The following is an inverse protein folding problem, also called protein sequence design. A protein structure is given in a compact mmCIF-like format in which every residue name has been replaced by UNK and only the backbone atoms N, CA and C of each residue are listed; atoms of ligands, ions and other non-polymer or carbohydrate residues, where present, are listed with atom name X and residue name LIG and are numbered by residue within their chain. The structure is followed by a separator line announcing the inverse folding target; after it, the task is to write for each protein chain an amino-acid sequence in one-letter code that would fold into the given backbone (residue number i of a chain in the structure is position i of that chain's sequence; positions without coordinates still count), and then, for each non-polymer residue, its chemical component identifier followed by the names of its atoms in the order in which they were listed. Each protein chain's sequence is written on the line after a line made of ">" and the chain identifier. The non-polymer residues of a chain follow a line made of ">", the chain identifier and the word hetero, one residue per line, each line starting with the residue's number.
data_IF_500208108017
#
_entry.id   IF_500208108017
#
_cell.length_a   1.000
_cell.length_b   1.000
_cell.length_c   1.000
_cell.angle_alpha   90.00
_cell.angle_beta   90.00
_cell.angle_gamma   90.00
#
_symmetry.space_group_name_H-M   'P 1'
#
loop_
_entity.id
_entity.type
_entity.pdbx_description
1 polymer ?
#
# COMPACT_ATOMS: atom_id res chain seq x y z
N UNK A 1 -0.99 -0.19 9.18
CA UNK A 1 0.47 -1.12 9.58
C UNK A 1 2.00 -0.40 9.28
N UNK A 2 2.71 -0.26 9.94
CA UNK A 2 4.12 -0.34 9.82
C UNK A 2 4.81 -1.16 10.00
N UNK A 3 5.76 -1.88 9.11
CA UNK A 3 6.51 -3.01 8.73
C UNK A 3 8.02 -3.15 8.99
N UNK A 4 8.74 -3.58 9.38
CA UNK A 4 10.34 -3.68 9.14
C UNK A 4 10.38 -5.26 8.94
N UNK A 5 10.35 -5.19 7.00
CA UNK A 5 10.41 -6.63 6.70
C UNK A 5 11.71 -7.19 6.11
N UNK A 6 12.31 -8.38 6.19
CA UNK A 6 13.78 -8.81 5.68
C UNK A 6 13.61 -9.60 4.65
N UNK A 7 14.56 -10.38 4.96
CA UNK A 7 15.31 -11.91 4.13
C UNK A 7 14.07 -13.38 4.65
N UNK A 8 13.32 -12.78 5.84
CA UNK A 8 13.03 -13.83 6.86
C UNK A 8 12.05 -13.99 6.71
N UNK A 9 11.22 -14.66 5.86
CA UNK A 9 9.61 -14.22 5.45
C UNK A 9 9.06 -15.05 6.37
N UNK A 10 9.04 -16.45 6.81
CA UNK A 10 8.46 -16.63 8.34
C UNK A 10 8.45 -15.80 9.48
N UNK A 11 9.65 -15.02 9.66
CA UNK A 11 9.55 -14.09 10.77
C UNK A 11 8.50 -12.93 10.33
N UNK A 12 8.68 -12.41 8.92
CA UNK A 12 7.65 -11.38 8.59
C UNK A 12 6.38 -11.89 8.43
N UNK A 13 6.08 -13.17 8.28
CA UNK A 13 4.78 -13.88 7.77
C UNK A 13 3.61 -13.49 9.49
N UNK A 14 4.84 -14.12 10.47
CA UNK A 14 4.29 -14.40 11.69
C UNK A 14 3.88 -12.60 12.66
N UNK A 15 4.81 -11.77 12.05
CA UNK A 15 4.65 -10.65 12.76
C UNK A 15 3.22 -10.08 12.06
N UNK A 16 3.59 -10.38 10.53
CA UNK A 16 1.91 -9.38 9.96
C UNK A 16 0.61 -10.36 10.59
N UNK A 17 0.49 -11.44 10.61
CA UNK A 17 -0.56 -11.83 10.99
C UNK A 17 -1.00 -12.04 13.02
N UNK A 18 0.61 -11.53 13.79
CA UNK A 18 0.14 -10.99 15.03
C UNK A 18 -0.66 -9.81 15.01
N UNK A 19 0.04 -8.90 14.43
CA UNK A 19 -0.57 -7.42 14.05
C UNK A 19 -2.08 -7.28 13.88
N UNK A 20 -2.35 -8.53 12.15
CA UNK A 20 -3.83 -8.06 11.61
C UNK A 20 -4.90 -9.10 13.26
N UNK A 21 -3.99 -10.18 14.01
CA UNK A 21 -4.93 -10.10 15.07
C UNK A 21 -5.37 -9.12 16.13
N UNK A 22 -4.20 -8.21 16.64
CA UNK A 22 -4.12 -7.24 17.38
C UNK A 22 -5.13 -5.59 16.67
N UNK A 23 -5.06 -5.57 15.51
CA UNK A 23 -5.77 -4.54 15.19
C UNK A 23 -7.05 -4.69 14.42
N UNK A 24 -7.49 -5.76 14.47
CA UNK A 24 -8.65 -6.32 14.72
C UNK A 24 -9.52 -6.36 15.84
N UNK A 25 -8.38 -6.73 17.35
CA UNK A 25 -8.77 -6.51 18.81
C UNK A 25 -9.47 -5.23 19.03
N UNK A 26 -8.46 -4.19 18.25
CA UNK A 26 -8.63 -3.08 18.67
C UNK A 26 -9.84 -2.17 17.77
N UNK A 27 -10.31 -2.80 16.72
CA UNK A 27 -11.55 -2.51 16.29
C UNK A 27 -11.45 -2.13 15.08
N UNK A 28 -10.54 -2.35 14.10
CA UNK A 28 -10.28 -1.85 12.58
C UNK A 28 -11.36 -2.34 12.28
N UNK A 29 -11.82 -1.80 10.81
CA UNK A 29 -12.42 -2.42 10.31
C UNK A 29 -11.71 -3.15 8.60
N UNK A 30 -10.76 -2.31 8.49
CA UNK A 30 -9.61 -2.50 7.45
C UNK A 30 -8.51 -2.63 8.22
N UNK A 31 -7.67 -3.24 7.63
CA UNK A 31 -5.96 -3.77 8.24
C UNK A 31 -5.19 -3.51 6.55
N UNK A 32 -4.04 -2.84 6.44
CA UNK A 32 -3.39 -2.46 5.02
C UNK A 32 -1.91 -2.40 5.90
N UNK A 33 -1.34 -3.23 4.96
CA UNK A 33 0.11 -3.90 5.09
C UNK A 33 1.08 -2.57 3.68
N UNK A 34 2.04 -2.70 4.22
CA UNK A 34 3.32 -1.64 3.39
C UNK A 34 3.29 -2.62 2.37
N UNK A 35 4.23 -1.80 1.32
CA UNK A 35 4.95 -2.37 0.25
C UNK A 35 5.76 -3.34 0.57
N UNK A 36 5.84 -4.82 -0.42
CA UNK A 36 6.79 -6.07 -0.24
C UNK A 36 6.74 -6.70 1.42
N UNK A 37 5.76 -6.27 1.88
CA UNK A 37 5.63 -6.85 2.88
C UNK A 37 6.27 -8.13 3.49
N UNK A 38 5.90 -9.36 2.69
CA UNK A 38 6.84 -10.16 3.20
C UNK A 38 8.27 -10.63 3.06
N UNK A 39 8.64 -9.73 2.08
CA UNK A 39 10.08 -10.15 1.41
C UNK A 39 10.96 -8.47 1.49
N UNK A 40 12.08 -8.04 1.55
CA UNK A 40 12.98 -7.45 1.14
C UNK A 40 13.98 -7.78 1.04
N UNK A 41 14.98 -7.93 -0.13
CA UNK A 41 16.15 -8.72 0.05
C UNK A 41 16.52 -8.65 -1.73
N UNK A 42 17.48 -9.34 -1.55
CA UNK A 42 17.85 -9.92 -3.14
C UNK A 42 17.09 -10.15 -4.18
N UNK A 43 17.80 -10.43 -5.71
CA UNK A 43 17.16 -10.55 -7.12
C UNK A 43 16.56 -12.36 -6.69
N UNK A 44 17.26 -12.59 -6.35
CA UNK A 44 17.36 -14.34 -5.94
C UNK A 44 15.92 -14.69 -5.19
N UNK A 45 15.98 -13.88 -3.99
CA UNK A 45 15.15 -14.48 -2.97
C UNK A 45 13.91 -13.57 -3.01
N UNK A 46 13.95 -12.43 -4.36
CA UNK A 46 12.43 -11.91 -4.35
C UNK A 46 11.45 -13.03 -5.33
N UNK A 47 12.17 -13.72 -6.82
CA UNK A 47 11.95 -14.90 -7.15
C UNK A 47 11.54 -15.65 -7.03
N UNK A 48 12.26 -16.36 -5.63
CA UNK A 48 11.87 -17.72 -5.02
C UNK A 48 11.00 -17.39 -3.78
N UNK A 49 10.95 -16.51 -3.41
CA UNK A 49 9.52 -16.20 -2.54
C UNK A 49 8.32 -15.57 -2.93
N UNK A 50 8.38 -15.47 -4.30
CA UNK A 50 7.32 -14.92 -4.89
C UNK A 50 5.87 -15.91 -5.22
N UNK A 51 4.96 -15.37 -4.43
CA UNK A 51 3.29 -16.09 -4.24
C UNK A 51 2.56 -16.01 -5.56
N UNK A 52 1.69 -17.32 -5.48
CA UNK A 52 0.79 -17.18 -6.42
C UNK A 52 -0.46 -16.42 -5.68
N UNK A 53 -1.74 -15.85 -6.46
CA UNK A 53 -2.42 -15.28 -5.17
C UNK A 53 -3.85 -16.65 -4.97
N UNK A 54 -3.51 -17.98 -5.12
CA UNK A 54 -3.89 -18.72 -4.54
C UNK A 54 -3.11 -19.68 -3.73
N UNK A 55 -1.52 -18.97 -3.07
CA UNK A 55 -0.65 -19.66 -2.94
C UNK A 55 -1.60 -19.55 -1.25
N UNK A 56 -0.52 -20.38 -0.59
CA UNK A 56 -0.85 -20.82 0.92
C UNK A 56 -0.50 -19.34 1.56
N UNK A 57 0.38 -18.75 1.48
CA UNK A 57 0.58 -17.04 2.30
C UNK A 57 -0.73 -16.41 2.04
N UNK A 58 -1.25 -16.09 0.94
CA UNK A 58 -2.36 -15.45 0.53
C UNK A 58 -3.72 -16.41 1.02
N UNK A 59 -3.73 -17.52 0.90
CA UNK A 59 -4.89 -18.17 2.11
C UNK A 59 -4.80 -18.21 3.14
N UNK A 60 -3.76 -17.93 3.54
CA UNK A 60 -3.51 -17.68 5.19
C UNK A 60 -4.15 -16.43 5.51
N UNK A 61 -3.99 -15.24 5.16
CA UNK A 61 -5.01 -14.05 5.18
C UNK A 61 -6.25 -14.39 4.85
N UNK A 62 -6.61 -14.47 3.45
CA UNK A 62 -7.77 -15.20 3.30
C UNK A 62 -8.92 -15.52 4.46
N UNK A 63 -8.19 -16.41 4.80
CA UNK A 63 -9.04 -17.12 6.35
C UNK A 63 -9.24 -16.21 7.17
N UNK A 64 -7.64 -15.76 7.93
CA UNK A 64 -7.67 -14.76 8.82
C UNK A 64 -8.15 -13.35 8.18
N UNK A 65 -9.13 -13.25 7.66
CA UNK A 65 -9.76 -11.88 6.84
C UNK A 65 -11.07 -12.45 7.04
N UNK A 66 -11.73 -13.70 6.61
CA UNK A 66 -13.11 -14.63 6.85
C UNK A 66 -13.26 -14.50 8.46
N UNK A 67 -12.13 -15.05 8.95
CA UNK A 67 -12.65 -15.29 10.52
C UNK A 67 -12.74 -14.42 11.40
N UNK A 68 -12.03 -13.41 10.96
CA UNK A 68 -11.92 -11.88 12.12
C UNK A 68 -13.44 -11.03 11.43
N UNK A 69 -13.93 -10.95 10.17
CA UNK A 69 -15.03 -10.68 9.65
C UNK A 69 -14.29 -9.17 9.13
N UNK A 70 -12.90 -9.08 8.42
CA UNK A 70 -12.25 -8.16 8.65
C UNK A 70 -12.12 -7.76 6.67
N UNK A 71 -11.35 -6.62 6.62
CA UNK A 71 -10.87 -6.40 5.38
C UNK A 71 -9.23 -6.02 5.62
N UNK A 72 -8.51 -6.57 4.60
CA UNK A 72 -7.42 -6.94 4.55
C UNK A 72 -6.56 -6.60 3.42
N UNK A 73 -5.68 -5.48 3.31
CA UNK A 73 -5.31 -5.35 2.18
C UNK A 73 -3.76 -5.71 2.47
N UNK A 74 -3.65 -6.97 1.33
CA UNK A 74 -2.14 -6.94 1.44
C UNK A 74 -1.06 -6.02 1.03
N UNK A 75 -0.79 -4.96 1.13
CA UNK A 75 -0.08 -3.58 0.63
C UNK A 75 0.67 -4.48 -0.29
N UNK A 76 1.82 -4.68 -0.50
CA UNK A 76 2.18 -5.54 -1.81
C UNK A 76 3.11 -6.80 -1.54
N UNK A 77 3.04 -7.89 -2.70
CA UNK A 77 3.83 -8.97 -2.51
C UNK A 77 4.43 -8.89 -4.24
N UNK A 78 5.23 -10.19 -3.93
CA UNK A 78 5.62 -10.30 -4.96
C UNK A 78 4.54 -11.27 -5.84
N UNK A 79 4.06 -11.21 -6.86
CA UNK A 79 3.44 -12.10 -7.69
C UNK A 79 4.04 -13.07 -8.46
N UNK A 80 4.23 -14.53 -8.73
CA UNK A 80 4.77 -14.83 -9.48
C UNK A 80 3.78 -14.85 -10.54
N UNK A 81 4.71 -14.60 -12.25
CA UNK A 81 4.04 -14.61 -13.10
C UNK A 81 4.56 -16.47 -13.66
N UNK A 82 2.73 -16.57 -14.24
CA UNK A 82 3.11 -18.17 -15.07
C UNK A 82 3.96 -17.80 -16.00
N UNK A 83 4.77 -19.15 -16.32
CA UNK A 83 5.80 -19.62 -17.78
C UNK A 83 6.88 -18.92 -17.57
N UNK A 84 7.28 -17.74 -16.15
CA UNK A 84 8.25 -17.12 -16.50
C UNK A 84 8.83 -16.88 -14.90
N UNK A 85 10.38 -17.27 -14.88
CA UNK A 85 11.27 -17.04 -13.89
C UNK A 85 12.19 -16.00 -13.72
N UNK A 86 12.40 -15.14 -14.53
CA UNK A 86 12.98 -14.14 -14.69
C UNK A 86 12.70 -12.68 -13.66
N UNK A 87 10.97 -12.85 -13.94
CA UNK A 87 10.38 -11.61 -13.32
C UNK A 87 9.30 -11.60 -12.45
N UNK A 88 8.86 -11.06 -11.75
CA UNK A 88 7.49 -11.13 -11.36
C UNK A 88 6.79 -9.94 -11.03
N UNK A 89 5.68 -9.63 -11.14
CA UNK A 89 4.62 -8.42 -10.08
C UNK A 89 4.81 -7.81 -8.87
N UNK A 90 5.02 -6.83 -8.56
CA UNK A 90 4.90 -5.69 -7.40
C UNK A 90 3.24 -6.09 -7.43
N UNK A 91 2.49 -6.97 -6.70
CA UNK A 91 0.83 -6.56 -6.60
C UNK A 91 0.71 -6.89 -4.98
N UNK A 92 -0.48 -5.55 -5.26
CA UNK A 92 -1.42 -5.16 -4.41
C UNK A 92 -2.60 -6.42 -4.38
N UNK A 93 -3.19 -6.56 -2.60
CA UNK A 93 -4.54 -7.77 -3.25
C UNK A 93 -5.34 -7.05 -2.39
N UNK A 94 -6.59 -6.63 -2.39
CA UNK A 94 -7.60 -6.43 -1.56
C UNK A 94 -8.60 -7.71 -1.14
N UNK A 95 -8.63 -7.91 0.42
CA UNK A 95 -9.26 -9.51 0.81
C UNK A 95 -10.41 -8.96 1.79
N UNK A 96 -11.73 -9.29 0.97
CA UNK A 96 -13.21 -8.96 1.62
C UNK A 96 -13.39 -9.74 2.58
N UNK A 97 -14.08 -9.64 3.89
CA UNK A 97 -14.63 -9.85 5.09
C UNK A 97 -14.82 -11.43 4.74
N UNK A 98 -14.80 -12.03 3.80
CA UNK A 98 -15.77 -13.67 3.38
C UNK A 98 -14.61 -14.06 3.10
N UNK A 99 -13.32 -13.39 2.94
CA UNK A 99 -12.17 -14.42 2.87
C UNK A 99 -11.93 -14.40 1.01
N UNK A 100 -12.84 -13.32 0.29
CA UNK A 100 -12.81 -13.33 -1.52
C UNK A 100 -11.49 -12.33 -1.65
N UNK A 101 -10.89 -12.41 -2.74
CA UNK A 101 -10.08 -11.67 -3.37
C UNK A 101 -11.27 -10.45 -3.94
N UNK A 102 -11.43 -9.11 -3.58
CA UNK A 102 -12.25 -8.50 -3.96
C UNK A 102 -11.32 -7.41 -5.27
N UNK A 103 -10.36 -7.35 -5.47
CA UNK A 103 -9.25 -6.56 -5.99
C UNK A 103 -8.02 -6.63 -5.63
N UNK A 104 -7.23 -6.78 -7.32
CA UNK A 104 -6.25 -6.85 -7.52
C UNK A 104 -5.40 -5.84 -7.76
N UNK A 105 -4.46 -5.49 -7.81
CA UNK A 105 -3.30 -4.33 -8.61
C UNK A 105 -1.67 -4.47 -8.53
N UNK A 106 -1.89 -4.53 -10.12
CA UNK A 106 0.05 -4.84 -9.84
C UNK A 106 0.51 -2.89 -10.64
N UNK A 107 1.24 -3.10 -9.79
CA UNK A 107 2.42 -1.81 -9.66
C UNK A 107 2.52 -1.07 -11.36
N UNK A 108 2.24 -0.69 -11.57
CA UNK A 108 2.37 0.43 -13.12
C UNK A 108 3.83 1.38 -13.13
N UNK A 109 3.77 1.58 -12.24
CA UNK A 109 5.18 2.78 -11.78
C UNK A 109 5.82 2.27 -11.35
N UNK A 110 7.33 1.66 -12.32
CA UNK A 110 8.16 1.42 -11.66
C UNK A 110 9.38 1.97 -10.80
N UNK A 111 10.48 1.86 -10.06
CA UNK A 111 10.91 2.82 -9.28
C UNK A 111 12.74 2.41 -10.17
N UNK A 112 12.79 3.13 -10.95
CA UNK A 112 13.90 2.91 -12.11
C UNK A 112 14.86 4.32 -11.77
N UNK A 113 15.41 4.43 -10.90
CA UNK A 113 16.34 6.12 -10.46
C UNK A 113 17.91 5.87 -10.25
N UNK A 114 18.11 6.75 -10.74
CA UNK A 114 19.51 7.11 -10.05
C UNK A 114 19.82 8.02 -9.15
N UNK A 115 20.47 7.82 -8.27
CA UNK A 115 20.53 8.38 -6.85
C UNK A 115 22.28 8.45 -6.75
N UNK A 116 22.22 9.74 -6.09
CA UNK A 116 23.70 9.60 -5.50
C UNK A 116 24.47 8.57 -5.41
N UNK A 117 25.16 7.86 -5.39
CA UNK A 117 25.69 6.57 -5.05
C UNK A 117 24.96 5.14 -5.44
N UNK A 118 23.74 5.61 -5.41
CA UNK A 118 23.10 4.50 -6.08
C UNK A 118 22.11 4.39 -6.79
N UNK A 119 22.26 3.01 -7.89
CA UNK A 119 20.79 2.80 -9.07
C UNK A 119 20.35 1.41 -8.11
N UNK A 120 18.94 1.95 -8.57
CA UNK A 120 17.93 1.09 -8.34
C UNK A 120 16.66 1.00 -9.56
N UNK A 121 16.75 -0.20 -10.19
CA UNK A 121 16.14 -0.67 -11.26
C UNK A 121 15.18 -1.43 -10.57
N UNK A 122 13.72 -1.12 -10.54
CA UNK A 122 13.01 -2.31 -10.32
C UNK A 122 12.31 -2.93 -11.17
N UNK A 123 12.33 -2.34 -12.16
CA UNK A 123 12.21 -3.11 -14.15
C UNK A 123 13.01 -4.34 -14.04
N UNK A 124 14.13 -4.55 -13.78
CA UNK A 124 15.27 -5.49 -13.73
C UNK A 124 14.88 -6.78 -13.30
N UNK A 125 13.45 -6.79 -12.57
CA UNK A 125 13.00 -7.90 -11.72
C UNK A 125 11.55 -7.99 -11.72
N UNK A 126 11.39 -7.04 -11.39
CA UNK A 126 9.34 -6.54 -11.27
C UNK A 126 8.96 -6.29 -13.15
N UNK A 127 7.93 -6.63 -13.30
CA UNK A 127 7.17 -6.82 -14.81
C UNK A 127 6.07 -5.78 -14.32
N UNK A 128 5.98 -4.42 -14.67
CA UNK A 128 4.32 -3.45 -14.89
C UNK A 128 3.61 -3.71 -14.95
N UNK A 129 2.34 -3.80 -13.92
CA UNK A 129 0.92 -3.86 -14.28
C UNK A 129 0.49 -3.20 -15.82
N UNK A 130 -0.40 -3.72 -16.43
CA UNK A 130 -1.25 -2.65 -17.36
C UNK A 130 -2.51 -2.62 -17.17
N UNK A 131 -2.95 -3.13 -16.71
CA UNK A 131 -4.38 -2.66 -16.01
C UNK A 131 -4.75 -1.66 -15.50
N UNK A 132 -5.53 -0.19 -15.71
CA UNK A 132 -5.92 0.42 -14.58
C UNK A 132 -6.13 0.41 -12.82
N UNK A 133 -5.70 1.32 -12.22
CA UNK A 133 -5.68 0.83 -10.92
C UNK A 133 -7.60 0.85 -10.59
N UNK A 134 -7.72 -0.03 -9.44
CA UNK A 134 -9.06 -0.02 -9.82
C UNK A 134 -9.61 0.70 -7.83
N UNK A 135 -10.98 0.83 -8.45
CA UNK A 135 -12.17 1.20 -7.29
C UNK A 135 -12.95 -0.06 -6.79
N UNK A 136 -12.82 0.07 -5.43
CA UNK A 136 -13.64 -0.82 -4.66
C UNK A 136 -14.79 -0.43 -3.60
N UNK A 137 -15.48 -0.95 -3.66
CA UNK A 137 -16.67 -0.39 -2.16
C UNK A 137 -16.27 -1.51 -1.29
N UNK A 138 -16.17 -0.71 -0.12
CA UNK A 138 -15.82 -0.81 1.30
C UNK A 138 -16.45 0.02 2.24
N UNK A 139 -16.16 -0.52 3.77
CA UNK A 139 -16.95 0.20 4.96
C UNK A 139 -16.15 1.52 4.99
N UNK A 140 -15.31 1.70 4.37
CA UNK A 140 -14.21 2.60 4.32
C UNK A 140 -15.38 3.95 3.17
N UNK A 141 -15.86 3.61 2.64
CA UNK A 141 -16.11 4.38 1.11
C UNK A 141 -15.65 3.25 -0.22
N UNK A 142 -15.43 4.20 -1.27
CA UNK A 142 -14.58 3.50 -2.57
C UNK A 142 -13.34 3.64 -2.49
N UNK A 143 -12.49 2.67 -2.28
CA UNK A 143 -11.24 2.35 -1.80
C UNK A 143 -10.69 1.91 -3.22
N UNK A 144 -9.46 2.92 -3.81
CA UNK A 144 -8.50 3.40 -4.79
C UNK A 144 -7.57 2.58 -4.29
N UNK A 145 -6.82 1.94 -5.37
CA UNK A 145 -5.23 0.88 -5.07
C UNK A 145 -4.10 1.47 -6.03
N UNK A 146 -3.14 2.21 -5.33
CA UNK A 146 -1.84 2.34 -6.15
C UNK A 146 -0.65 1.58 -5.28
N UNK A 147 0.61 1.68 -5.87
CA UNK A 147 1.56 1.38 -4.82
C UNK A 147 2.81 2.03 -4.95
N UNK A 148 3.16 2.59 -3.82
CA UNK A 148 4.45 3.23 -3.88
C UNK A 148 4.97 4.59 -4.87
N UNK A 149 5.56 4.44 -5.74
CA UNK A 149 6.23 5.09 -6.61
C UNK A 149 4.88 5.90 -7.51
N UNK A 150 3.91 4.93 -7.35
CA UNK A 150 2.74 5.71 -8.06
C UNK A 150 2.14 6.95 -7.57
N UNK A 151 2.56 7.27 -6.45
CA UNK A 151 2.70 8.67 -5.83
C UNK A 151 2.77 10.19 -6.33
N UNK A 152 3.80 9.46 -7.22
CA UNK A 152 4.63 10.47 -7.98
C UNK A 152 3.70 10.77 -9.58
N UNK A 153 3.01 10.22 -9.87
CA UNK A 153 2.09 10.24 -10.87
C UNK A 153 0.62 10.91 -10.72
N UNK A 154 0.43 11.92 -11.23
CA UNK A 154 -0.91 12.32 -10.72
C UNK A 154 -2.08 12.31 -10.97
N UNK A 155 -2.23 11.55 -12.87
CA UNK A 155 -2.66 11.48 -13.55
C UNK A 155 -3.79 10.07 -13.23
N UNK A 156 -2.73 9.18 -12.13
CA UNK A 156 -3.51 8.00 -11.70
C UNK A 156 -4.35 8.48 -10.32
N UNK A 157 -4.04 9.27 -9.77
CA UNK A 157 -5.07 9.87 -8.76
C UNK A 157 -6.36 10.67 -9.15
N UNK A 158 -6.07 11.51 -10.47
CA UNK A 158 -6.92 11.68 -10.80
C UNK A 158 -8.27 11.02 -11.43
N UNK A 159 -7.52 9.77 -12.51
CA UNK A 159 -8.11 8.51 -12.33
C UNK A 159 -9.24 7.74 -11.65
N UNK A 160 -8.59 7.64 -10.04
CA UNK A 160 -9.27 6.78 -9.08
C UNK A 160 -10.25 8.01 -8.92
N UNK A 161 -10.14 9.26 -8.56
CA UNK A 161 -11.29 10.30 -8.36
C UNK A 161 -12.33 10.12 -9.31
N UNK A 162 -12.46 10.52 -10.77
CA UNK A 162 -12.88 9.83 -11.65
C UNK A 162 -13.36 9.07 -11.56
N UNK A 163 -12.93 7.53 -11.25
CA UNK A 163 -13.43 6.55 -10.80
C UNK A 163 -14.56 6.55 -9.53
N UNK A 164 -14.63 7.75 -8.52
CA UNK A 164 -15.52 7.25 -7.36
C UNK A 164 -14.77 7.36 -6.02
N UNK A 165 -13.43 7.45 -6.37
CA UNK A 165 -12.99 6.79 -5.24
C UNK A 165 -12.87 8.24 -3.77
N UNK A 166 -12.83 7.89 -2.95
CA UNK A 166 -13.10 8.21 -1.53
C UNK A 166 -12.00 8.40 -0.67
N UNK A 167 -11.25 6.97 -0.58
CA UNK A 167 -10.24 6.86 0.25
C UNK A 167 -9.19 6.35 -1.29
N UNK A 168 -7.63 6.46 -0.83
CA UNK A 168 -7.00 5.79 -1.22
C UNK A 168 -5.56 4.94 -0.89
N UNK A 169 -5.62 3.70 -1.04
CA UNK A 169 -4.07 3.32 -0.20
C UNK A 169 -3.08 3.38 -0.83
N UNK A 170 -1.74 3.79 -0.21
CA UNK A 170 -0.52 3.99 -1.20
C UNK A 170 0.53 3.07 -0.11
N UNK A 171 0.22 1.72 -0.06
CA UNK A 171 1.09 1.36 0.63
C UNK A 171 2.72 1.16 -0.47
N UNK A 172 3.82 1.22 1.29
CA UNK A 172 5.37 1.90 0.70
C UNK A 172 5.99 1.69 0.98
N UNK A 173 7.60 1.70 -0.09
CA UNK A 173 8.61 1.70 0.91
C UNK A 173 9.58 2.49 0.52
N UNK A 174 9.30 3.69 1.17
CA UNK A 174 10.56 4.84 0.28
C UNK A 174 11.72 4.39 0.97
N UNK A 175 12.49 4.87 0.30
CA UNK A 175 13.73 5.41 0.56
C UNK A 175 14.06 6.41 1.59
N UNK A 176 14.86 5.77 2.64
CA UNK A 176 14.93 7.02 3.75
C UNK A 176 14.94 8.84 3.08
N UNK A 177 15.70 8.80 1.96
CA UNK A 177 16.25 10.01 1.43
C UNK A 177 15.46 10.65 0.78
N UNK A 178 14.63 10.21 -0.25
CA UNK A 178 13.61 10.50 -0.92
C UNK A 178 12.20 10.46 -0.19
N UNK A 179 11.76 9.88 1.28
CA UNK A 179 10.76 9.95 2.04
C UNK A 179 10.95 10.99 3.27
N UNK A 180 12.05 11.48 3.53
CA UNK A 180 12.10 12.70 4.10
C UNK A 180 12.23 14.09 3.68
N UNK A 181 12.33 14.14 2.17
CA UNK A 181 12.19 14.95 1.71
C UNK A 181 10.53 15.36 0.80
N UNK A 182 10.07 14.35 0.27
CA UNK A 182 8.79 14.15 -0.26
C UNK A 182 7.70 13.60 0.36
N UNK A 183 8.02 12.15 0.90
CA UNK A 183 6.72 11.38 1.58
C UNK A 183 5.39 12.61 2.28
N UNK A 184 5.62 13.25 2.87
CA UNK A 184 4.41 13.77 3.45
C UNK A 184 4.16 15.11 1.97
N UNK A 185 4.92 15.67 1.74
CA UNK A 185 4.17 16.83 0.76
C UNK A 185 3.61 16.02 -0.44
N UNK A 186 4.44 15.12 -0.79
CA UNK A 186 2.79 13.92 -2.30
C UNK A 186 1.92 13.46 -1.28
N UNK A 187 1.79 12.32 -0.48
CA UNK A 187 0.72 12.08 0.68
C UNK A 187 -0.58 13.33 0.37
N UNK A 188 -0.08 14.46 1.16
CA UNK A 188 -0.73 16.17 1.43
C UNK A 188 -1.42 16.58 0.25
N UNK A 189 -0.34 16.63 -1.18
CA UNK A 189 -0.85 17.01 -2.50
C UNK A 189 -2.22 16.28 -3.35
N UNK A 190 -1.64 14.76 -2.84
CA UNK A 190 -3.05 13.75 -3.60
C UNK A 190 -4.35 14.04 -3.29
N UNK A 191 -4.64 13.87 -1.46
CA UNK A 191 -5.48 14.29 -1.05
C UNK A 191 -6.44 15.30 -1.29
N UNK A 192 -5.22 16.66 -1.02
CA UNK A 192 -6.05 17.48 -1.38
C UNK A 192 -6.05 18.24 -3.14
N UNK A 193 -5.56 17.63 -4.08
CA UNK A 193 -5.88 17.64 -5.21
C UNK A 193 -7.09 16.72 -5.73
N UNK A 194 -7.41 15.91 -5.26
CA UNK A 194 -8.57 15.33 -5.43
C UNK A 194 -9.22 14.89 -4.57
N UNK A 195 -9.43 15.59 -3.12
CA UNK A 195 -10.56 15.64 -2.14
C UNK A 195 -10.66 14.13 -1.67
N UNK A 196 -9.54 13.32 -1.48
CA UNK A 196 -9.77 11.89 -0.71
C UNK A 196 -9.43 12.00 -0.05
N UNK A 197 -9.72 11.12 1.28
CA UNK A 197 -8.49 10.10 2.37
C UNK A 197 -7.39 9.51 1.59
N UNK A 198 -6.25 9.73 1.93
CA UNK A 198 -4.45 9.43 1.65
C UNK A 198 -4.40 8.51 3.06
N UNK A 199 -4.58 6.69 2.63
CA UNK A 199 -4.06 6.01 3.77
C UNK A 199 -2.90 5.24 3.24
N UNK A 200 -1.88 5.69 3.96
CA UNK A 200 0.09 5.08 3.29
C UNK A 200 0.67 4.12 4.14
N UNK A 201 0.43 3.28 4.57
CA UNK A 201 1.16 2.02 5.26
C UNK A 201 2.31 2.40 4.76
N UNK A 202 3.56 1.82 5.24
CA UNK A 202 5.07 2.35 5.06
C UNK A 202 5.83 1.40 5.71
N UNK A 203 7.00 1.06 4.97
CA UNK A 203 8.05 -0.14 5.40
C UNK A 203 8.82 1.01 5.73
N UNK A 204 9.42 0.56 7.32
CA UNK A 204 10.36 1.54 8.11
C UNK A 204 11.94 0.86 8.51
N UNK A 205 12.70 1.51 8.79
CA UNK A 205 13.83 1.04 9.28
C UNK A 205 15.10 0.43 8.18
N UNK A 206 15.90 -0.31 8.61
CA UNK A 206 17.16 -0.78 8.18
C UNK A 206 16.55 -2.37 8.01
N UNK A 207 16.69 -2.43 6.69
CA UNK A 207 16.33 -4.13 6.34
C UNK A 207 17.56 -4.93 5.61
N UNK A 208 18.24 -3.87 5.65
CA UNK A 208 19.60 -5.01 5.23
C UNK A 208 21.33 -3.76 5.13
N UNK A 209 21.83 -4.51 5.05
CA UNK A 209 23.08 -2.95 5.11
C UNK A 209 22.89 -2.12 4.51
N UNK A 210 22.67 -2.25 3.35
CA UNK A 210 22.00 -1.66 2.27
C UNK A 210 20.99 -0.97 1.94
N UNK A 211 19.94 -1.02 2.53
CA UNK A 211 18.88 -0.61 1.96
C UNK A 211 17.59 0.02 3.86
N UNK A 212 17.84 1.24 3.73
CA UNK A 212 16.69 1.60 4.52
C UNK A 212 15.75 2.51 4.53
N UNK A 213 14.17 2.06 4.68
CA UNK A 213 13.39 2.65 4.56
C UNK A 213 13.20 3.73 5.39
N UNK A 214 12.36 4.92 4.98
CA UNK A 214 11.93 6.42 5.92
C UNK A 214 10.76 6.26 7.07
N UNK A 215 9.04 5.05 6.39
CA UNK A 215 8.45 4.80 7.06
C UNK A 215 7.46 6.16 7.32
N UNK A 216 7.20 6.43 8.89
CA UNK A 216 6.15 7.56 8.47
C UNK A 216 4.77 6.99 8.07
N UNK A 217 4.12 5.68 8.12
CA UNK A 217 2.78 5.33 7.86
C UNK A 217 1.76 6.15 8.32
N UNK A 218 1.12 6.74 7.49
CA UNK A 218 -0.05 8.15 7.41
C UNK A 218 -1.06 8.11 6.83
N UNK A 219 -2.19 8.65 8.06
CA UNK A 219 -3.80 9.24 6.97
C UNK A 219 -3.81 10.40 7.31
N UNK A 220 -4.01 10.93 5.53
CA UNK A 220 -4.22 12.14 5.83
C UNK A 220 -5.61 12.34 5.13
N UNK A 221 -6.31 13.71 5.45
CA UNK A 221 -7.72 14.02 5.26
C UNK A 221 -7.81 14.60 4.06
N UNK A 222 -9.53 14.59 3.44
CA UNK A 222 -9.10 15.22 1.93
C UNK A 222 -8.86 16.80 2.28
N UNK A 223 -8.75 17.50 3.65
CA UNK A 223 -8.21 18.74 3.65
C UNK A 223 -6.48 18.61 3.35
N UNK A 224 -5.87 17.97 3.75
CA UNK A 224 -4.69 17.94 3.75
C UNK A 224 -3.90 17.67 4.56
N UNK A 225 -4.89 17.29 6.22
CA UNK A 225 -4.58 16.91 7.09
C UNK A 225 -3.95 16.09 7.46
N UNK A 226 -2.72 15.25 8.28
CA UNK A 226 -2.34 14.26 8.90
C UNK A 226 -3.18 13.70 9.91
N UNK A 227 -3.74 13.18 10.09
CA UNK A 227 -5.06 12.61 10.89
C UNK A 227 -4.45 11.75 12.05
N UNK A 228 -3.10 10.43 11.33
CA UNK A 228 -2.78 9.35 12.13
C UNK A 228 -1.24 9.52 11.49
N UNK A 229 -0.12 9.33 12.34
CA UNK A 229 1.45 9.16 11.96
C UNK A 229 1.65 8.62 12.70
N UNK A 230 2.62 6.98 12.45
CA UNK A 230 3.50 6.37 12.78
C UNK A 230 4.67 6.64 13.36
N UNK A 231 5.21 6.59 14.44
CA UNK A 231 6.67 6.99 14.94
C UNK A 231 7.37 6.11 14.02
N UNK A 232 8.99 6.26 14.34
CA UNK A 232 10.16 5.65 13.93
C UNK A 232 10.14 3.55 13.81
N UNK A 233 8.88 3.29 14.56
CA UNK A 233 9.46 1.81 14.63
C UNK A 233 8.09 0.96 13.96
N UNK A 234 8.31 -0.49 13.91
CA UNK A 234 7.01 -0.92 13.29
C UNK A 234 5.91 -1.01 14.77
N UNK A 235 4.69 -1.38 13.88
CA UNK A 235 3.66 -1.29 15.04
C UNK A 235 2.19 -1.04 14.00
N UNK A 236 1.10 -0.45 14.34
CA UNK A 236 -0.59 -0.54 13.88
C UNK A 236 -0.21 1.03 14.74
N UNK A 237 -1.09 1.97 13.32
CA UNK A 237 -1.26 2.95 13.19
C UNK A 237 -2.93 3.20 13.34
N UNK A 238 -3.71 3.42 14.45
CA UNK A 238 -5.27 3.34 13.96
C UNK A 238 -5.83 4.86 13.33
N UNK A 239 -7.11 4.96 12.94
CA UNK A 239 -7.21 6.19 11.86
C UNK A 239 -8.18 6.11 12.06
N UNK A 240 -9.05 7.05 11.74
CA UNK A 240 -10.58 7.08 11.33
C UNK A 240 -11.06 7.95 9.40
N UNK A 241 -11.49 7.54 8.86
CA UNK A 241 -12.70 7.75 7.75
C UNK A 241 -13.74 8.30 7.95
N UNK A 242 -13.94 9.63 7.73
CA UNK A 242 -15.46 9.87 8.23
C UNK A 242 -15.77 10.88 6.42
N UNK A 243 -16.35 9.89 6.10
CA UNK A 243 -17.84 10.38 4.71
C UNK A 243 -18.10 11.64 4.56
N UNK A 244 -18.41 11.89 6.17
CA UNK A 244 -19.57 12.85 6.63
C UNK A 244 -18.49 14.29 5.86
N UNK A 245 -17.53 14.17 6.45
CA UNK A 245 -16.50 15.42 6.41
C UNK A 245 -15.82 15.56 5.11
N UNK A 246 -15.81 14.38 4.22
CA UNK A 246 -15.22 14.17 2.50
C UNK A 246 -16.33 15.37 2.09
N UNK A 247 -17.54 15.17 2.21
CA UNK A 247 -18.61 15.66 1.43
C UNK A 247 -18.76 17.18 1.46
N UNK A 248 -18.64 17.64 3.07
CA UNK A 248 -18.38 18.89 3.23
C UNK A 248 -16.93 19.34 3.02
N UNK A 249 -15.99 18.80 2.66
CA UNK A 249 -15.01 19.28 1.92
C UNK A 249 -15.31 19.56 0.81
N UNK A 250 -15.59 18.74 -0.27
CA UNK A 250 -16.09 18.86 -1.70
C UNK A 250 -17.39 19.67 -1.66
N UNK A 251 -18.12 20.08 -0.85
CA UNK A 251 -19.16 21.18 -1.24
C UNK A 251 -18.08 22.34 -0.71
N UNK A 252 -17.72 22.31 0.22
CA UNK A 252 -16.92 23.57 0.70
C UNK A 252 -16.27 24.23 -0.80
N UNK A 253 -15.15 23.34 -1.18
CA UNK A 253 -14.20 23.63 -2.37
C UNK A 253 -14.93 23.02 -3.27
N UNK A 254 -16.02 23.38 -4.61
CA UNK A 254 -16.38 22.23 -5.19
C UNK A 254 -15.22 22.74 -6.53
N UNK A 255 -14.88 21.25 -6.87
CA UNK A 255 -13.68 21.00 -8.02
C UNK A 255 -14.74 20.56 -9.04
N UNK A 256 -15.08 21.96 -9.75
CA UNK A 256 -15.44 21.68 -11.35
C UNK A 256 -14.67 21.65 -12.32
N UNK A 257 -13.98 20.78 -12.52
CA UNK A 257 -13.25 20.80 -13.73
C UNK A 257 -13.45 19.94 -14.49
N UNK A 258 -12.84 19.62 -15.50
CA UNK A 258 -12.98 18.99 -16.75
C UNK A 258 -12.95 17.66 -16.60
N UNK A 259 -14.40 16.78 -16.99
CA UNK A 259 -14.28 15.38 -17.37
C UNK A 259 -13.26 15.02 -18.14
#
# INVERSE_FOLDING_TARGET
>A
MQTTSTEDVPANLAFALEQLGAAAAGGAQLVAYPEVFLYIGGREGKLAHAQTLDGEIVSRFRNEAARRRIWVLLGSLHERIAGRGDKVHNTSVLIAPTGEIAATYRKRNLFDVELPGQRIMESDTIEPGTAPAPVVETPLGQAGLSICFDLRFPALYRGLRAQGAEIVFIPSNFTFTTGAAHWETLLRARAVENQVYIAAPAQVGRHNPKFTSYGHTALVDPWGSITALASDRPGIVFGEIDLGYLDEVRATIPMRGEG
#
